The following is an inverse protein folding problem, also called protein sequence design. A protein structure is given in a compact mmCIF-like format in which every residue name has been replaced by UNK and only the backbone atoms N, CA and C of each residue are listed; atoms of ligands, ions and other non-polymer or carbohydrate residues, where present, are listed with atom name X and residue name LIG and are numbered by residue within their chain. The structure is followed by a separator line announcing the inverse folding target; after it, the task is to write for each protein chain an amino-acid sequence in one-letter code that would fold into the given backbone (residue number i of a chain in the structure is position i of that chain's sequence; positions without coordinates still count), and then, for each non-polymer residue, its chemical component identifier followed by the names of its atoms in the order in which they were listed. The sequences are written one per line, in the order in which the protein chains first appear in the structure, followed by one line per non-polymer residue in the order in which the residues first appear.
data_IF_723959035362
#
_entry.id   IF_723959035362
#
_cell.length_a   1.000
_cell.length_b   1.000
_cell.length_c   1.000
_cell.angle_alpha   90.00
_cell.angle_beta   90.00
_cell.angle_gamma   90.00
#
_symmetry.space_group_name_H-M   'P 1'
#
loop_
_entity.id
_entity.type
_entity.pdbx_description
1 polymer ?
#
# COMPACT_ATOMS: atom_id res chain seq x y z
N UNK A 1 -11.17 3.00 -24.84
CA UNK A 1 -11.27 1.67 -24.01
C UNK A 1 -12.27 1.07 -23.08
N UNK A 2 -12.39 0.03 -24.58
CA UNK A 2 -13.50 -0.76 -23.77
C UNK A 2 -13.01 -1.88 -23.37
N UNK A 3 -12.95 -2.57 -22.09
CA UNK A 3 -13.23 -3.69 -21.66
C UNK A 3 -13.54 -4.96 -22.21
N UNK A 4 -12.58 -5.45 -23.26
CA UNK A 4 -12.94 -6.82 -24.19
C UNK A 4 -12.83 -7.85 -23.52
N UNK A 5 -13.75 -8.29 -22.30
CA UNK A 5 -13.97 -9.23 -21.60
C UNK A 5 -14.04 -10.87 -22.32
N UNK A 6 -13.11 -11.23 -22.11
CA UNK A 6 -12.68 -12.30 -23.34
C UNK A 6 -13.75 -13.57 -22.77
N UNK A 7 -15.28 -13.38 -22.93
CA UNK A 7 -15.89 -14.56 -21.80
C UNK A 7 -15.75 -15.87 -22.57
N UNK A 8 -14.45 -16.82 -21.32
CA UNK A 8 -14.67 -17.83 -21.82
C UNK A 8 -15.82 -18.66 -21.73
N UNK A 9 -16.29 -19.90 -22.54
CA UNK A 9 -17.33 -20.50 -22.48
C UNK A 9 -17.56 -21.26 -21.21
N UNK A 10 -16.40 -21.04 -20.47
CA UNK A 10 -16.45 -21.42 -18.82
C UNK A 10 -17.36 -20.27 -17.99
N UNK A 11 -17.47 -19.34 -18.01
CA UNK A 11 -17.76 -17.73 -17.90
C UNK A 11 -19.24 -18.16 -18.14
N UNK A 12 -19.92 -18.33 -19.01
CA UNK A 12 -20.97 -18.44 -19.63
C UNK A 12 -21.20 -19.60 -18.81
N UNK A 13 -21.64 -20.46 -18.42
CA UNK A 13 -21.57 -21.85 -17.96
C UNK A 13 -21.78 -21.52 -16.22
N UNK A 14 -20.99 -20.88 -15.62
CA UNK A 14 -20.79 -19.69 -14.09
C UNK A 14 -22.18 -18.74 -14.34
N UNK A 15 -22.42 -18.12 -15.03
CA UNK A 15 -23.50 -16.89 -15.07
C UNK A 15 -24.66 -17.77 -14.99
N UNK A 16 -24.79 -18.77 -15.82
CA UNK A 16 -26.20 -20.14 -15.68
C UNK A 16 -26.34 -20.31 -13.99
N UNK A 17 -25.19 -21.15 -14.10
CA UNK A 17 -25.48 -21.73 -12.27
C UNK A 17 -25.48 -20.58 -11.07
N UNK A 18 -25.74 -18.96 -11.19
CA UNK A 18 -25.48 -17.89 -10.51
C UNK A 18 -27.31 -17.82 -10.49
N UNK A 19 -27.55 -17.81 -11.81
CA UNK A 19 -28.71 -17.33 -12.17
C UNK A 19 -29.75 -18.32 -11.74
N UNK A 20 -29.23 -19.79 -11.50
CA UNK A 20 -30.13 -20.35 -11.05
C UNK A 20 -30.60 -20.75 -9.41
N UNK A 21 -29.27 -20.11 -8.90
CA UNK A 21 -28.74 -19.92 -7.38
C UNK A 21 -29.73 -18.60 -6.75
N UNK A 22 -29.95 -17.62 -7.86
CA UNK A 22 -30.71 -16.26 -7.37
C UNK A 22 -32.06 -16.81 -7.63
N UNK A 23 -32.37 -17.51 -8.52
CA UNK A 23 -34.00 -17.95 -8.41
C UNK A 23 -34.61 -19.00 -7.47
N UNK A 24 -33.63 -19.11 -6.76
CA UNK A 24 -34.08 -20.57 -5.73
C UNK A 24 -33.23 -20.14 -4.49
N UNK A 25 -33.72 -18.89 -3.87
CA UNK A 25 -32.61 -18.39 -2.66
C UNK A 25 -32.82 -19.52 -1.64
N UNK A 26 -31.64 -19.86 -1.06
CA UNK A 26 -31.55 -20.54 0.67
C UNK A 26 -32.69 -19.79 1.16
N UNK A 27 -33.52 -20.43 1.49
CA UNK A 27 -34.23 -19.67 3.29
C UNK A 27 -33.35 -19.95 4.55
N UNK A 28 -32.79 -18.76 5.34
CA UNK A 28 -32.20 -19.24 6.54
C UNK A 28 -33.24 -19.78 7.44
N UNK A 29 -32.76 -20.96 8.49
CA UNK A 29 -33.80 -21.21 9.52
C UNK A 29 -34.54 -19.71 10.38
N UNK A 30 -35.20 -19.66 10.60
CA UNK A 30 -36.23 -18.42 10.99
C UNK A 30 -35.36 -18.25 12.98
N UNK A 31 -34.70 -19.63 13.41
CA UNK A 31 -34.15 -19.34 14.72
C UNK A 31 -32.59 -18.73 14.19
N UNK A 32 -32.39 -19.22 13.26
CA UNK A 32 -31.19 -18.27 12.96
C UNK A 32 -31.00 -17.25 12.85
N UNK A 33 -31.97 -16.90 12.18
CA UNK A 33 -32.33 -15.17 11.62
C UNK A 33 -32.77 -14.28 12.58
N UNK A 34 -33.67 -14.97 14.27
CA UNK A 34 -34.12 -14.04 15.21
C UNK A 34 -32.76 -14.13 16.23
N UNK A 35 -31.67 -14.94 15.80
CA UNK A 35 -30.57 -14.46 16.44
C UNK A 35 -29.64 -13.39 15.85
N UNK A 36 -29.67 -13.22 14.86
CA UNK A 36 -28.50 -12.82 13.73
C UNK A 36 -29.35 -11.24 14.30
N UNK A 37 -31.02 -11.10 14.01
CA UNK A 37 -31.05 -9.50 14.08
C UNK A 37 -31.37 -9.09 15.70
N UNK A 38 -31.26 -10.05 16.54
CA UNK A 38 -30.63 -9.69 17.98
C UNK A 38 -29.38 -8.91 18.37
N UNK A 39 -28.37 -9.86 17.63
CA UNK A 39 -27.32 -9.45 17.43
C UNK A 39 -26.88 -8.09 16.77
N UNK A 40 -27.41 -7.75 15.82
CA UNK A 40 -27.35 -6.65 14.93
C UNK A 40 -27.93 -5.00 15.60
N UNK A 41 -29.08 -5.73 16.50
CA UNK A 41 -30.09 -5.00 17.28
C UNK A 41 -29.17 -4.29 18.50
N UNK A 42 -28.77 -5.46 19.09
CA UNK A 42 -27.28 -4.81 20.23
C UNK A 42 -25.97 -4.29 19.54
N UNK A 43 -25.84 -4.23 18.38
CA UNK A 43 -24.47 -3.79 17.58
C UNK A 43 -24.94 -2.25 17.09
N UNK A 44 -26.31 -2.17 17.37
CA UNK A 44 -26.91 -0.74 16.64
C UNK A 44 -26.25 0.18 17.47
N UNK A 45 -25.21 1.66 17.07
CA UNK A 45 -24.87 2.59 17.51
C UNK A 45 -25.94 3.36 18.59
N UNK A 46 -25.95 3.41 19.48
CA UNK A 46 -27.20 4.04 20.08
C UNK A 46 -27.00 5.76 19.40
N UNK A 47 -28.04 5.71 18.87
CA UNK A 47 -28.42 7.36 18.61
C UNK A 47 -27.66 8.38 19.45
N UNK A 48 -26.36 9.10 18.63
CA UNK A 48 -25.87 9.68 19.38
C UNK A 48 -26.70 11.08 19.89
N UNK A 49 -26.90 11.04 20.83
CA UNK A 49 -27.39 12.08 21.29
C UNK A 49 -26.40 13.97 20.85
N UNK A 50 -27.41 14.35 20.17
CA UNK A 50 -26.64 15.34 19.62
C UNK A 50 -25.75 16.52 20.06
N UNK A 51 -24.85 15.84 20.35
CA UNK A 51 -23.92 16.75 21.26
C UNK A 51 -23.43 18.36 20.48
N UNK A 52 -23.81 19.26 21.07
CA UNK A 52 -23.37 20.67 20.36
C UNK A 52 -22.47 20.59 19.63
N UNK A 53 -22.38 20.57 18.42
CA UNK A 53 -21.82 20.80 17.35
C UNK A 53 -20.42 21.21 17.45
N UNK A 54 -19.44 20.69 18.10
CA UNK A 54 -18.15 21.36 18.27
C UNK A 54 -17.66 22.72 17.14
N UNK A 55 -17.53 23.46 17.13
CA UNK A 55 -17.47 24.41 15.66
C UNK A 55 -16.20 23.44 15.20
N UNK A 56 -16.43 22.75 13.65
CA UNK A 56 -15.73 21.93 13.26
C UNK A 56 -14.64 22.55 12.81
N UNK A 57 -13.43 22.35 13.66
CA UNK A 57 -12.07 22.82 13.42
C UNK A 57 -11.52 22.58 11.74
N UNK A 58 -11.32 23.62 11.16
CA UNK A 58 -11.27 23.25 9.41
C UNK A 58 -9.86 22.97 9.73
N UNK A 59 -9.95 21.69 9.26
CA UNK A 59 -8.56 20.74 8.61
C UNK A 59 -7.49 21.91 8.23
N UNK A 60 -6.11 22.26 8.66
CA UNK A 60 -5.17 22.77 8.05
C UNK A 60 -5.35 22.46 6.90
N UNK A 61 -4.14 23.50 6.56
CA UNK A 61 -3.62 22.86 4.99
C UNK A 61 -2.98 21.48 4.74
N UNK A 62 -2.49 21.19 6.11
CA UNK A 62 -1.40 19.67 5.67
C UNK A 62 -2.50 18.81 5.95
N UNK A 63 -3.58 19.20 6.93
CA UNK A 63 -4.36 18.05 7.04
C UNK A 63 -5.47 17.72 6.12
N UNK A 64 -5.80 18.80 4.70
CA UNK A 64 -6.03 18.97 3.36
C UNK A 64 -5.43 17.97 2.93
N UNK A 65 -4.05 18.27 2.25
CA UNK A 65 -3.22 17.46 1.54
C UNK A 65 -3.27 16.06 1.88
N UNK A 66 -2.91 15.55 3.39
CA UNK A 66 -2.74 14.38 3.35
C UNK A 66 -4.53 14.12 3.49
N UNK A 67 -5.48 14.28 3.46
CA UNK A 67 -6.31 13.85 3.02
C UNK A 67 -7.07 13.26 1.53
N UNK A 68 -6.43 14.21 0.93
CA UNK A 68 -6.26 14.14 -0.57
C UNK A 68 -5.32 13.21 -0.97
N UNK A 69 -4.34 12.58 -0.47
CA UNK A 69 -2.89 11.44 -0.42
C UNK A 69 -4.00 10.18 -0.08
N UNK A 70 -4.94 9.96 0.89
CA UNK A 70 -5.83 8.97 1.24
C UNK A 70 -5.41 9.17 2.62
N UNK A 71 -5.36 9.64 3.58
CA UNK A 71 -5.31 10.00 4.74
C UNK A 71 -3.79 10.18 5.67
N UNK A 72 -3.72 10.22 6.85
CA UNK A 72 -2.90 9.95 7.67
C UNK A 72 -1.87 8.86 7.35
N UNK A 73 -2.76 7.64 7.45
CA UNK A 73 -2.70 6.22 6.91
C UNK A 73 -1.18 6.58 5.77
N UNK A 74 -1.66 6.84 4.39
CA UNK A 74 -1.07 7.51 3.25
C UNK A 74 0.33 7.72 3.40
N UNK A 75 0.27 9.38 4.24
CA UNK A 75 1.56 9.71 4.50
C UNK A 75 2.27 9.22 5.61
N UNK A 76 1.79 8.55 6.42
CA UNK A 76 2.68 7.56 7.22
C UNK A 76 3.55 6.35 6.45
N UNK A 77 2.62 5.96 5.44
CA UNK A 77 3.15 4.61 4.60
C UNK A 77 4.48 5.43 3.88
N UNK A 78 4.21 6.41 3.27
CA UNK A 78 5.20 7.57 2.72
C UNK A 78 6.59 7.33 3.42
N UNK A 79 6.11 8.00 4.83
CA UNK A 79 6.89 8.22 5.38
C UNK A 79 7.84 6.65 5.73
N UNK A 80 7.26 5.87 6.01
CA UNK A 80 7.80 4.68 6.43
C UNK A 80 8.50 4.06 4.98
N UNK A 81 8.22 3.93 4.18
CA UNK A 81 9.20 3.66 3.13
C UNK A 81 10.21 4.48 2.82
N UNK A 82 10.21 6.02 2.99
CA UNK A 82 11.49 6.47 2.78
C UNK A 82 12.19 6.35 3.97
N UNK A 83 11.81 6.11 4.94
CA UNK A 83 12.84 5.56 6.06
C UNK A 83 13.46 4.04 5.47
N UNK A 84 12.35 3.23 4.72
CA UNK A 84 13.10 2.04 4.72
C UNK A 84 14.08 2.19 3.24
N UNK A 85 13.77 2.94 2.73
CA UNK A 85 15.08 3.38 1.29
C UNK A 85 16.35 3.62 2.02
N UNK A 86 16.40 4.67 3.08
CA UNK A 86 17.20 4.95 3.66
C UNK A 86 18.06 4.09 4.57
N UNK A 87 16.95 3.46 5.61
CA UNK A 87 17.83 1.84 6.36
C UNK A 87 18.62 0.95 5.11
N UNK A 88 17.67 0.47 3.88
CA UNK A 88 18.16 -0.08 2.83
C UNK A 88 19.40 0.64 2.19
N UNK A 89 19.17 1.56 2.11
CA UNK A 89 20.66 1.97 1.52
C UNK A 89 22.21 2.36 2.19
N UNK A 90 21.68 2.60 3.71
CA UNK A 90 22.95 2.49 4.78
C UNK A 90 23.42 1.79 4.47
N UNK A 91 22.68 0.95 5.22
CA UNK A 91 23.08 -0.75 5.45
C UNK A 91 23.48 -1.77 3.90
N UNK A 92 24.42 -1.03 3.60
CA UNK A 92 25.37 -2.37 2.35
C UNK A 92 25.58 -3.88 3.20
N UNK A 93 24.11 -4.74 3.11
CA UNK A 93 24.68 -6.16 3.07
C UNK A 93 25.07 -6.57 1.55
N UNK A 94 26.34 -7.08 1.60
CA UNK A 94 26.68 -7.93 0.60
C UNK A 94 25.37 -8.85 -0.49
N UNK A 95 24.21 -9.35 -0.03
CA UNK A 95 23.11 -9.70 -0.45
C UNK A 95 21.94 -8.81 -1.53
N UNK A 96 21.99 -7.49 -0.58
CA UNK A 96 21.35 -6.05 -1.29
C UNK A 96 21.88 -5.91 -2.77
N UNK A 97 23.77 -5.88 -2.71
CA UNK A 97 24.49 -5.21 -3.94
C UNK A 97 24.10 -6.52 -5.00
N UNK A 98 24.02 -7.50 -4.59
CA UNK A 98 24.19 -8.90 -5.37
C UNK A 98 22.71 -9.08 -6.27
N UNK A 99 21.26 -8.54 -5.60
CA UNK A 99 20.10 -8.74 -5.94
C UNK A 99 19.93 -7.10 -6.16
N UNK A 100 20.68 -6.03 -6.26
CA UNK A 100 20.58 -5.02 -7.04
C UNK A 100 21.58 -5.18 -8.07
N UNK A 101 22.22 -5.86 -8.38
CA UNK A 101 23.21 -6.34 -9.92
C UNK A 101 22.09 -7.06 -10.47
N UNK A 102 21.28 -8.18 -9.91
CA UNK A 102 20.56 -9.17 -10.57
C UNK A 102 19.25 -8.72 -11.65
N UNK A 103 18.78 -7.54 -10.95
CA UNK A 103 17.51 -6.52 -11.44
C UNK A 103 18.11 -5.29 -12.41
N UNK A 104 19.35 -5.32 -12.46
CA UNK A 104 19.94 -4.71 -13.49
C UNK A 104 20.58 -2.94 -12.99
N UNK A 105 19.64 -3.17 -11.47
CA UNK A 105 20.21 -1.29 -11.16
C UNK A 105 21.80 -1.57 -9.79
N UNK A 106 22.26 -2.52 -10.78
CA UNK A 106 23.70 -2.59 -10.26
C UNK A 106 25.21 -1.30 -10.17
N UNK A 107 26.05 -0.84 -9.95
CA UNK A 107 26.78 -0.03 -10.07
C UNK A 107 27.77 -0.57 -10.57
N UNK A 108 28.10 -0.43 -12.17
CA UNK A 108 28.82 -1.09 -12.84
C UNK A 108 30.08 -0.57 -13.08
N UNK A 109 30.44 0.29 -13.01
CA UNK A 109 31.67 0.94 -12.65
C UNK A 109 31.94 2.19 -11.66
N UNK A 110 32.33 2.24 -10.93
CA UNK A 110 33.02 3.03 -10.30
C UNK A 110 34.40 3.37 -10.76
N UNK A 111 34.32 4.48 -11.99
CA UNK A 111 35.19 5.14 -12.57
C UNK A 111 35.93 5.88 -11.53
N UNK A 112 37.01 5.54 -11.29
CA UNK A 112 37.85 6.28 -10.05
C UNK A 112 38.68 6.87 -10.90
N UNK A 113 38.21 8.83 -10.71
CA UNK A 113 38.29 9.82 -12.21
C UNK A 113 39.36 10.53 -11.30
N UNK A 114 39.88 10.21 -10.15
CA UNK A 114 40.50 11.05 -9.34
C UNK A 114 42.07 10.08 -9.39
N UNK A 115 43.66 10.43 -9.47
CA UNK A 115 44.43 9.26 -9.50
C UNK A 115 44.67 9.52 -7.68
N UNK A 116 44.72 7.72 -6.80
CA UNK A 116 44.74 7.96 -5.81
C UNK A 116 46.00 8.84 -5.09
N UNK A 117 45.27 9.41 -4.07
CA UNK A 117 46.25 10.27 -2.91
C UNK A 117 47.39 9.77 -3.18
N UNK A 118 47.77 8.52 -3.01
CA UNK A 118 49.55 8.26 -2.95
C UNK A 118 50.11 8.67 -4.60
N UNK A 119 49.14 9.34 -5.11
CA UNK A 119 50.19 9.07 -6.53
C UNK A 119 50.59 10.83 -6.35
N UNK A 120 49.46 11.89 -5.77
CA UNK A 120 50.02 13.04 -5.43
C UNK A 120 51.02 13.26 -4.49
N UNK A 121 50.53 12.36 -3.25
CA UNK A 121 51.60 12.19 -2.23
C UNK A 121 53.15 12.24 -2.75
N UNK A 122 53.38 11.20 -4.14
CA UNK A 122 54.59 10.44 -4.82
C UNK A 122 54.87 11.66 -5.38
N UNK A 123 54.19 12.40 -5.99
CA UNK A 123 54.91 13.73 -6.75
C UNK A 123 55.89 15.06 -6.42
N UNK A 124 55.34 14.91 -4.89
CA UNK A 124 55.22 16.61 -4.08
C UNK A 124 56.66 15.86 -3.01
N UNK A 125 56.78 14.40 -3.18
CA UNK A 125 58.67 13.86 -2.84
C UNK A 125 59.74 13.32 -3.71
N UNK A 126 59.59 14.11 -4.99
CA UNK A 126 60.60 14.24 -5.88
C UNK A 126 61.16 15.38 -6.14
N UNK A 127 62.63 15.46 -4.92
CA UNK A 127 63.38 16.52 -5.52
C UNK A 127 63.93 17.27 -7.03
#
# INVERSE_FOLDING_TARGET
MTTQTDTTPADADLDALFDQARAQPPQPDAAFMARVLGDAYAQQPAPAAVAPVRARVRPGLWARLAAALGGALAVAGIGSAAMAGLVIGYAQPEPVVTFAGSIGFGVSESLDLLPGFDALLSEELVP
#
